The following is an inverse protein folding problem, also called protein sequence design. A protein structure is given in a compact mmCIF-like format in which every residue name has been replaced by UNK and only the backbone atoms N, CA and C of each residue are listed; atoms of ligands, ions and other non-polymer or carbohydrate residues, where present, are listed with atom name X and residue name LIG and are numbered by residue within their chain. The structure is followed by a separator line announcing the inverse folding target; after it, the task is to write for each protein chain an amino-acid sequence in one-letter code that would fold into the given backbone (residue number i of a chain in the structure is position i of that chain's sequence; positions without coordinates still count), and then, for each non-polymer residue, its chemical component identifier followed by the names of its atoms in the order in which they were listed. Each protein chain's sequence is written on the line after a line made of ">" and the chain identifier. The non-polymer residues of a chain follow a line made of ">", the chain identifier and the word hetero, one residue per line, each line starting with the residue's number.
data_IF_243282958194
#
_entry.id   IF_243282958194
#
_cell.length_a   1.000
_cell.length_b   1.000
_cell.length_c   1.000
_cell.angle_alpha   90.00
_cell.angle_beta   90.00
_cell.angle_gamma   90.00
#
_symmetry.space_group_name_H-M   'P 1'
#
loop_
_entity.id
_entity.type
_entity.pdbx_description
1 polymer ?
#
# COMPACT_ATOMS: atom_id res chain seq x y z
N UNK A 1 -13.11 -10.40 41.06
CA UNK A 1 -12.93 -9.75 39.97
C UNK A 1 -12.26 -10.29 38.71
N UNK A 2 -13.39 -10.50 37.26
CA UNK A 2 -13.15 -10.84 36.02
C UNK A 2 -12.09 -10.23 35.58
N UNK A 3 -10.48 -10.45 34.74
CA UNK A 3 -10.40 -9.91 33.60
C UNK A 3 -10.99 -10.28 32.42
N UNK A 4 -11.18 -8.41 31.94
CA UNK A 4 -11.04 -8.18 30.74
C UNK A 4 -10.34 -8.30 29.64
N UNK A 5 -10.36 -9.51 28.99
CA UNK A 5 -9.17 -9.97 27.74
C UNK A 5 -9.90 -8.92 27.46
N UNK A 6 -8.97 -7.88 26.69
CA UNK A 6 -8.74 -6.75 25.84
C UNK A 6 -8.59 -7.66 24.31
N UNK A 7 -9.82 -7.82 23.94
CA UNK A 7 -10.42 -8.50 22.20
C UNK A 7 -9.13 -7.48 21.61
N UNK A 8 -8.23 -8.23 21.20
CA UNK A 8 -7.28 -7.89 20.19
C UNK A 8 -8.23 -7.88 18.79
N UNK A 9 -8.55 -6.71 18.35
CA UNK A 9 -8.89 -6.31 17.25
C UNK A 9 -8.12 -7.22 16.17
N UNK A 10 -8.57 -8.69 15.77
CA UNK A 10 -7.90 -8.54 14.73
C UNK A 10 -7.40 -7.75 12.87
N UNK A 11 -7.10 -7.49 13.24
CA UNK A 11 -6.40 -6.43 11.99
C UNK A 11 -5.26 -7.93 11.14
N UNK A 12 -5.89 -9.04 11.22
CA UNK A 12 -5.23 -9.91 10.46
C UNK A 12 -5.72 -9.69 9.09
N UNK A 13 -4.53 -8.86 8.28
CA UNK A 13 -4.19 -9.47 6.73
C UNK A 13 -5.43 -9.91 6.02
N UNK A 14 -6.30 -8.75 5.51
CA UNK A 14 -6.99 -9.68 4.64
C UNK A 14 -6.57 -9.15 3.16
N UNK A 15 -5.11 -8.94 2.97
CA UNK A 15 -4.51 -8.81 2.14
C UNK A 15 -3.94 -10.17 1.50
N UNK A 16 -3.95 -11.17 2.17
CA UNK A 16 -3.13 -12.52 2.31
C UNK A 16 -4.61 -13.47 1.28
N UNK A 17 -5.77 -12.88 1.48
CA UNK A 17 -6.39 -14.16 0.88
C UNK A 17 -7.16 -13.97 0.11
N UNK A 18 -6.95 -12.49 -0.53
CA UNK A 18 -7.94 -11.65 -1.78
C UNK A 18 -6.95 -12.14 -3.09
N UNK A 19 -5.46 -12.13 -2.89
CA UNK A 19 -4.52 -12.34 -3.84
C UNK A 19 -3.73 -13.54 -4.29
N UNK A 20 -4.60 -14.33 -3.45
CA UNK A 20 -4.10 -16.04 -3.66
C UNK A 20 -4.91 -16.71 -4.72
N UNK A 21 -6.19 -16.39 -4.32
CA UNK A 21 -7.12 -16.83 -5.55
C UNK A 21 -6.87 -16.65 -6.97
N UNK A 22 -5.33 -17.85 -7.16
CA UNK A 22 -5.61 -17.50 -8.94
C UNK A 22 -5.75 -18.97 -9.49
N UNK A 23 -7.02 -19.38 -9.71
CA UNK A 23 -7.62 -20.23 -10.09
C UNK A 23 -6.85 -20.98 -11.46
N UNK A 24 -6.17 -22.40 -10.82
CA UNK A 24 -5.51 -23.05 -12.20
C UNK A 24 -6.34 -23.63 -12.80
N UNK A 25 -6.39 -23.25 -13.95
CA UNK A 25 -7.44 -23.30 -14.79
C UNK A 25 -6.19 -23.85 -16.20
N UNK A 26 -5.66 -24.62 -16.76
CA UNK A 26 -4.87 -25.19 -18.34
C UNK A 26 -3.74 -24.65 -18.04
N UNK A 27 -2.48 -25.55 -18.33
CA UNK A 27 -1.01 -25.12 -18.02
C UNK A 27 -0.83 -24.84 -19.47
N UNK A 28 -1.81 -24.50 -20.73
CA UNK A 28 -0.57 -24.24 -21.78
C UNK A 28 -1.12 -23.70 -23.06
N UNK A 29 -1.48 -22.23 -22.30
CA UNK A 29 -1.59 -20.96 -23.27
C UNK A 29 -1.78 -19.72 -23.27
N UNK A 30 -1.07 -19.15 -24.00
CA UNK A 30 -0.77 -17.53 -23.81
C UNK A 30 0.45 -17.28 -22.83
N UNK A 31 1.65 -16.33 -23.33
CA UNK A 31 2.33 -15.50 -22.75
C UNK A 31 1.79 -14.72 -22.31
N UNK A 32 0.72 -13.78 -22.27
CA UNK A 32 0.38 -13.06 -21.35
C UNK A 32 -0.26 -13.90 -20.11
N UNK A 33 -0.92 -14.70 -20.07
CA UNK A 33 -1.42 -15.18 -18.84
C UNK A 33 -0.23 -15.84 -18.00
N UNK A 34 0.77 -16.20 -18.42
CA UNK A 34 2.47 -16.25 -17.41
C UNK A 34 2.68 -14.92 -17.28
N UNK A 35 2.60 -13.93 -17.63
CA UNK A 35 3.14 -12.75 -17.44
C UNK A 35 2.28 -12.14 -16.09
N UNK A 36 0.80 -11.86 -16.42
CA UNK A 36 -0.17 -11.78 -15.44
C UNK A 36 -0.31 -12.59 -14.13
N UNK A 37 0.07 -13.99 -14.52
CA UNK A 37 0.61 -15.13 -13.28
C UNK A 37 1.80 -14.55 -12.33
N UNK A 38 2.78 -14.30 -13.03
CA UNK A 38 4.11 -13.69 -12.64
C UNK A 38 3.77 -12.82 -11.42
N UNK A 39 3.21 -11.61 -12.26
CA UNK A 39 2.59 -9.95 -11.61
C UNK A 39 2.05 -10.70 -10.54
N UNK A 40 1.27 -11.38 -10.43
CA UNK A 40 -0.35 -11.73 -9.51
C UNK A 40 1.27 -12.22 -8.07
N UNK A 41 1.51 -13.28 -8.43
CA UNK A 41 2.87 -13.61 -7.18
C UNK A 41 3.61 -12.57 -6.78
N UNK A 42 4.12 -11.92 -8.06
CA UNK A 42 4.98 -10.90 -6.89
C UNK A 42 4.55 -9.85 -6.24
N UNK A 43 3.62 -9.74 -6.63
CA UNK A 43 2.74 -8.55 -5.72
C UNK A 43 2.45 -8.98 -4.16
N UNK A 44 1.89 -10.27 -4.39
CA UNK A 44 1.03 -11.45 -3.25
C UNK A 44 2.85 -11.38 -2.30
N UNK A 45 3.58 -11.39 -3.37
CA UNK A 45 5.25 -11.92 -2.08
C UNK A 45 5.29 -10.45 -1.61
N UNK A 46 4.83 -9.53 -1.89
CA UNK A 46 5.46 -8.15 -1.52
C UNK A 46 4.18 -7.86 -0.23
N UNK A 47 3.02 -7.59 -0.77
CA UNK A 47 2.36 -7.58 0.63
C UNK A 47 2.02 -8.65 1.52
N UNK A 48 2.83 -9.82 1.75
CA UNK A 48 3.47 -10.67 2.62
C UNK A 48 4.74 -10.58 3.17
N UNK A 49 5.18 -10.29 2.40
CA UNK A 49 6.60 -9.39 2.92
C UNK A 49 6.67 -7.92 4.01
N UNK A 50 5.39 -7.55 3.65
CA UNK A 50 5.09 -6.04 4.38
C UNK A 50 4.24 -6.58 5.30
N UNK A 51 3.46 -7.37 5.70
CA UNK A 51 2.57 -8.29 6.51
C UNK A 51 3.41 -8.70 7.39
N UNK A 52 4.32 -8.95 7.46
CA UNK A 52 5.84 -10.09 8.43
C UNK A 52 6.47 -9.22 8.93
N UNK A 53 6.65 -8.20 8.02
CA UNK A 53 7.63 -6.85 9.00
C UNK A 53 6.60 -6.23 10.16
N UNK A 54 5.51 -5.61 9.75
CA UNK A 54 4.69 -5.04 10.17
C UNK A 54 3.97 -6.15 11.61
N UNK A 55 3.77 -7.38 11.21
CA UNK A 55 3.66 -8.08 12.66
C UNK A 55 4.75 -8.22 13.54
N UNK A 56 5.85 -8.32 12.96
CA UNK A 56 7.04 -8.10 13.70
C UNK A 56 7.10 -7.00 14.85
N UNK A 57 7.35 -5.33 13.74
CA UNK A 57 7.08 -4.36 14.45
C UNK A 57 6.49 -4.22 15.79
N UNK A 58 5.28 -4.62 15.98
CA UNK A 58 3.75 -4.89 16.50
C UNK A 58 4.36 -6.08 17.49
N UNK A 59 5.21 -7.01 17.26
CA UNK A 59 4.96 -7.89 18.48
C UNK A 59 6.40 -7.17 18.76
N UNK A 60 7.41 -6.91 18.84
CA UNK A 60 8.49 -6.54 19.41
C UNK A 60 8.15 -5.09 20.09
N UNK A 61 7.13 -3.99 20.12
CA UNK A 61 6.85 -3.12 20.65
C UNK A 61 5.62 -3.82 21.90
N UNK A 62 5.09 -5.27 22.28
CA UNK A 62 4.34 -5.90 22.92
C UNK A 62 5.29 -6.51 23.95
N UNK A 63 6.79 -6.96 23.23
CA UNK A 63 7.71 -7.52 24.07
C UNK A 63 8.54 -6.11 25.41
N UNK A 64 8.49 -4.95 24.45
CA UNK A 64 8.76 -3.97 25.15
C UNK A 64 8.07 -3.69 26.35
N UNK A 65 6.30 -3.25 26.32
CA UNK A 65 5.26 -3.24 27.04
C UNK A 65 5.37 -4.40 28.18
N UNK A 66 5.82 -5.28 28.08
CA UNK A 66 5.60 -6.33 28.85
C UNK A 66 7.32 -6.51 29.56
N UNK A 67 8.15 -6.28 29.23
CA UNK A 67 9.39 -5.88 29.66
C UNK A 67 10.31 -6.88 29.53
N UNK A 68 9.77 -7.42 28.60
CA UNK A 68 10.46 -8.63 28.24
C UNK A 68 12.02 -8.07 26.85
N UNK A 69 11.82 -6.82 26.62
CA UNK A 69 13.09 -6.10 25.70
C UNK A 69 13.08 -4.85 26.71
N UNK A 70 14.11 -4.39 26.32
CA UNK A 70 14.86 -2.87 27.00
C UNK A 70 14.47 -2.26 25.69
N UNK A 71 14.22 -0.69 26.30
CA UNK A 71 14.18 0.74 24.90
C UNK A 71 14.98 0.02 24.20
N UNK A 72 16.32 0.24 24.37
CA UNK A 72 17.47 -0.15 23.42
C UNK A 72 17.57 -1.22 22.77
N UNK A 73 17.32 -2.41 22.78
CA UNK A 73 17.08 -3.44 22.04
C UNK A 73 15.44 -3.39 21.37
N UNK A 74 14.36 -2.39 21.03
CA UNK A 74 13.57 -2.00 20.86
C UNK A 74 14.16 -1.23 19.61
N UNK A 75 15.09 -0.22 19.94
CA UNK A 75 14.88 0.56 19.06
C UNK A 75 15.85 0.20 18.27
N UNK A 76 17.32 -0.86 18.61
CA UNK A 76 17.97 -1.09 17.50
C UNK A 76 16.71 -1.95 16.51
N UNK A 77 16.31 -2.86 16.79
CA UNK A 77 15.17 -3.55 16.24
C UNK A 77 14.38 -1.89 14.80
N UNK A 78 14.15 -1.41 15.78
CA UNK A 78 13.25 -0.38 14.73
C UNK A 78 13.88 0.27 13.55
N UNK A 79 15.08 0.29 13.95
CA UNK A 79 16.38 0.63 12.29
C UNK A 79 16.47 -0.44 11.79
N UNK A 80 16.52 -1.64 11.88
CA UNK A 80 16.47 -2.50 10.87
C UNK A 80 14.98 -2.78 10.32
N UNK A 81 14.16 -2.82 10.86
CA UNK A 81 12.63 -2.63 10.39
C UNK A 81 12.87 -1.40 9.35
N UNK A 82 12.74 -0.10 9.68
CA UNK A 82 12.68 1.06 8.61
C UNK A 82 13.64 0.33 7.71
N UNK A 83 14.81 -0.38 7.53
CA UNK A 83 15.45 -0.40 6.27
C UNK A 83 14.82 -1.76 5.27
N UNK A 84 14.37 -2.41 6.39
CA UNK A 84 13.38 -3.52 5.49
C UNK A 84 12.22 -3.27 4.93
N UNK A 85 11.52 -2.34 5.48
CA UNK A 85 10.47 -1.73 4.95
C UNK A 85 10.96 -0.56 3.93
N UNK A 86 11.72 0.21 3.99
CA UNK A 86 12.58 0.84 2.44
C UNK A 86 12.44 -0.90 1.35
N UNK A 87 13.15 -1.41 1.58
CA UNK A 87 13.44 -2.52 0.25
C UNK A 87 11.93 -2.96 0.04
N UNK A 88 11.00 -3.38 0.94
CA UNK A 88 9.87 -4.06 0.33
C UNK A 88 9.10 -2.55 -0.38
N UNK A 89 9.24 -1.62 0.12
CA UNK A 89 8.45 -0.22 -0.77
C UNK A 89 9.12 -0.34 -2.41
N UNK A 90 10.46 -0.52 -2.11
CA UNK A 90 11.22 -0.50 -3.43
C UNK A 90 10.62 -1.59 -4.65
N UNK A 91 10.80 -2.58 -4.20
CA UNK A 91 10.09 -3.91 -5.22
C UNK A 91 8.60 -3.64 -5.21
N UNK A 92 7.60 -2.63 -5.32
CA UNK A 92 6.67 -1.83 -6.20
C UNK A 92 7.20 -1.44 -7.42
N UNK A 93 8.25 -0.46 -7.45
CA UNK A 93 8.91 -0.20 -8.34
C UNK A 93 9.76 -0.89 -9.66
N UNK A 94 10.13 -2.54 -9.00
CA UNK A 94 10.17 -3.48 -9.75
C UNK A 94 8.79 -4.24 -10.65
N UNK A 95 7.67 -3.99 -10.42
CA UNK A 95 6.64 -4.46 -10.76
C UNK A 95 6.73 -4.28 -12.14
N UNK A 96 6.27 -4.51 -13.07
CA UNK A 96 5.86 -4.46 -14.24
C UNK A 96 4.42 -5.15 -14.55
N UNK A 97 3.61 -4.15 -14.01
CA UNK A 97 2.15 -4.41 -14.13
C UNK A 97 1.12 -4.15 -15.74
N UNK A 98 0.70 -5.16 -15.80
CA UNK A 98 -0.18 -4.97 -16.75
C UNK A 98 -1.03 -3.87 -16.58
N UNK A 99 -1.55 -3.13 -17.42
CA UNK A 99 -1.90 -1.29 -17.46
C UNK A 99 -2.92 -1.73 -16.54
N UNK A 100 -4.16 -2.29 -16.61
CA UNK A 100 -5.01 -2.03 -15.90
C UNK A 100 -4.62 -2.54 -14.05
N UNK A 101 -4.21 -2.52 -14.12
CA UNK A 101 -3.79 -3.42 -12.47
C UNK A 101 -2.73 -1.60 -12.27
N UNK A 102 -2.49 -0.85 -12.98
CA UNK A 102 -1.24 -0.07 -12.24
C UNK A 102 -1.74 1.35 -11.40
N UNK A 103 -2.85 1.56 -11.24
CA UNK A 103 -3.96 2.31 -9.90
C UNK A 103 -3.83 1.09 -8.84
N UNK A 104 -4.11 -0.37 -9.13
CA UNK A 104 -3.88 -0.48 -7.85
C UNK A 104 -2.50 -0.57 -6.97
N UNK A 105 -1.53 -1.53 -8.10
CA UNK A 105 -0.17 -1.45 -7.91
C UNK A 105 0.15 0.07 -6.60
N UNK A 106 -0.35 0.99 -7.25
CA UNK A 106 0.16 2.34 -7.02
C UNK A 106 -0.67 2.84 -5.65
N UNK A 107 -1.83 2.51 -5.33
CA UNK A 107 -2.04 2.81 -4.36
C UNK A 107 -1.87 1.73 -2.85
N UNK A 108 -1.43 0.38 -3.15
CA UNK A 108 -0.80 -0.62 -2.72
C UNK A 108 0.61 0.18 -1.97
N UNK A 109 1.26 0.49 -2.93
CA UNK A 109 2.62 1.17 -3.05
C UNK A 109 2.30 2.58 -1.75
N UNK A 110 1.33 3.00 -2.33
CA UNK A 110 1.10 4.67 -1.26
C UNK A 110 0.33 4.36 0.34
N UNK A 111 -0.25 2.85 0.16
CA UNK A 111 -0.23 2.31 1.41
C UNK A 111 0.81 1.91 2.46
N UNK A 112 2.34 1.56 1.83
CA UNK A 112 3.21 1.00 2.42
C UNK A 112 3.85 1.97 2.83
N UNK A 113 4.45 3.03 1.75
CA UNK A 113 4.55 3.85 2.14
C UNK A 113 4.35 5.03 3.67
N UNK A 114 2.99 4.89 3.47
CA UNK A 114 2.12 5.60 4.78
C UNK A 114 2.13 5.01 5.80
N UNK A 115 2.38 3.59 5.63
CA UNK A 115 2.95 2.59 7.06
C UNK A 115 4.08 2.77 7.20
N UNK A 116 5.02 2.69 6.85
CA UNK A 116 6.28 3.40 6.84
C UNK A 116 6.07 4.61 7.66
N UNK A 117 5.68 6.17 7.14
CA UNK A 117 5.92 7.31 7.80
C UNK A 117 5.07 6.94 9.28
N UNK A 118 3.61 5.98 9.39
CA UNK A 118 3.25 6.11 10.50
C UNK A 118 4.52 5.21 11.44
N UNK A 119 5.24 4.29 11.61
CA UNK A 119 6.31 3.71 11.91
C UNK A 119 7.44 4.63 12.67
N UNK A 120 7.76 5.63 11.60
CA UNK A 120 8.77 6.80 11.96
C UNK A 120 8.11 7.40 12.64
N UNK A 121 6.64 7.85 13.15
CA UNK A 121 6.24 9.18 13.74
C UNK A 121 6.18 8.07 15.28
N UNK A 122 5.62 6.85 14.95
CA UNK A 122 5.71 5.71 16.25
C UNK A 122 7.49 5.68 16.90
N UNK A 123 8.00 5.50 15.99
CA UNK A 123 9.39 5.50 16.81
C UNK A 123 9.95 6.65 17.25
N UNK A 124 9.78 7.92 16.77
CA UNK A 124 10.00 9.15 17.59
C UNK A 124 9.42 9.40 18.53
N UNK A 125 8.23 9.11 19.02
CA UNK A 125 7.41 9.21 20.22
C UNK A 125 7.83 7.73 21.58
N UNK A 126 8.58 7.09 20.56
CA UNK A 126 9.29 6.53 21.51
C UNK A 126 10.69 7.22 21.98
N UNK A 127 11.21 7.37 21.38
CA UNK A 127 12.87 8.10 21.64
C UNK A 127 12.09 9.13 21.95
N UNK A 128 11.46 10.16 21.84
CA UNK A 128 11.39 11.28 22.51
C UNK A 128 10.58 11.85 23.71
N UNK A 129 9.21 10.65 23.65
CA UNK A 129 7.80 11.21 24.77
C UNK A 129 7.07 12.29 23.87
N UNK A 130 6.83 12.29 22.40
CA UNK A 130 6.11 13.53 21.63
C UNK A 130 5.08 12.52 21.71
N UNK A 131 4.33 12.99 22.39
CA UNK A 131 2.36 12.62 22.13
C UNK A 131 2.01 12.61 20.72
N UNK A 132 2.43 14.23 20.26
CA UNK A 132 2.05 14.73 18.69
C UNK A 132 2.14 13.38 17.49
N UNK A 133 3.40 13.09 17.90
CA UNK A 133 4.37 11.92 16.89
C UNK A 133 3.03 10.79 17.22
N UNK A 134 2.95 10.44 18.17
CA UNK A 134 2.23 9.06 18.58
C UNK A 134 0.37 9.50 17.71
N UNK A 135 -0.17 10.22 17.89
CA UNK A 135 -1.39 10.78 17.28
C UNK A 135 -1.29 10.89 16.28
N UNK A 136 -0.11 11.16 14.98
CA UNK A 136 0.16 11.22 13.65
C UNK A 136 0.48 9.59 13.30
N UNK A 137 0.99 9.07 13.94
CA UNK A 137 1.29 7.27 13.82
C UNK A 137 -0.29 7.15 13.78
N UNK A 138 -1.02 7.22 14.87
CA UNK A 138 -1.95 6.54 14.55
C UNK A 138 -2.95 6.94 13.69
N UNK A 139 -3.03 8.24 13.29
CA UNK A 139 -3.37 8.93 12.13
C UNK A 139 -3.38 8.11 10.61
N UNK A 140 -1.93 7.93 10.81
CA UNK A 140 -1.49 7.47 9.29
C UNK A 140 -1.30 6.37 9.18
N UNK A 141 -1.58 5.37 10.35
CA UNK A 141 -1.86 3.63 9.86
C UNK A 141 -3.54 3.89 9.20
N UNK A 142 -4.21 4.28 9.91
CA UNK A 142 -5.97 4.19 9.54
C UNK A 142 -5.95 4.83 8.19
N UNK A 143 -5.09 5.86 7.87
CA UNK A 143 -5.24 6.25 6.38
C UNK A 143 -4.62 5.23 5.28
N UNK A 144 -2.90 4.53 5.49
CA UNK A 144 -2.26 3.43 4.78
C UNK A 144 -3.42 2.49 4.89
N UNK A 145 -3.93 1.53 5.83
CA UNK A 145 -5.50 1.06 5.68
C UNK A 145 -6.86 1.28 4.56
N UNK A 146 -6.60 2.62 5.04
CA UNK A 146 -7.72 3.25 3.72
C UNK A 146 -7.35 2.83 1.99
N UNK A 147 -5.84 3.26 1.95
CA UNK A 147 -5.44 3.38 0.61
C UNK A 147 -4.85 1.36 0.41
N UNK A 148 -5.03 0.93 1.47
CA UNK A 148 -4.26 -0.72 1.04
C UNK A 148 -5.90 -1.37 0.45
N UNK A 149 -6.80 -0.80 1.06
CA UNK A 149 -8.33 -1.33 1.24
C UNK A 149 -8.95 -1.08 -0.56
N UNK A 150 -8.56 0.42 -0.76
CA UNK A 150 -8.77 1.13 -2.08
C UNK A 150 -7.45 0.25 -3.01
N UNK A 151 -6.55 0.40 -3.20
CA UNK A 151 -5.98 -0.94 -4.00
C UNK A 151 -6.33 -2.35 -4.06
N UNK A 152 -6.76 -3.08 -3.28
CA UNK A 152 -7.37 -4.01 -3.11
C UNK A 152 -8.75 -4.26 -3.96
N UNK A 153 -9.30 -3.29 -4.10
CA UNK A 153 -10.64 -3.31 -4.77
C UNK A 153 -10.51 -3.13 -6.14
N UNK A 154 -9.10 -1.91 -6.19
CA UNK A 154 -8.83 -1.25 -7.75
C UNK A 154 -8.27 -2.95 -8.46
N UNK A 155 -7.91 -3.96 -7.71
CA UNK A 155 -7.15 -5.48 -8.24
C UNK A 155 -7.98 -6.29 -8.41
N UNK A 156 -9.29 -5.96 -7.17
CA UNK A 156 -10.01 -7.50 -7.89
C UNK A 156 -11.33 -6.71 -8.75
N UNK A 157 -11.35 -5.44 -8.89
CA UNK A 157 -11.99 -4.65 -10.58
C UNK A 157 -11.17 -4.84 -11.93
N UNK A 158 -10.27 -5.08 -11.79
CA UNK A 158 -9.20 -5.29 -12.88
C UNK A 158 -8.89 -6.50 -12.99
N UNK A 159 -9.07 -7.22 -11.72
CA UNK A 159 -8.83 -9.31 -11.89
C UNK A 159 -9.63 -9.52 -13.27
N UNK A 160 -11.39 -8.84 -12.84
CA UNK A 160 -13.03 -9.01 -13.38
C UNK A 160 -12.91 -8.56 -15.30
N UNK A 161 -11.50 -7.61 -15.36
CA UNK A 161 -11.87 -7.16 -16.68
C UNK A 161 -12.94 -7.40 -17.83
N UNK A 162 -13.84 -8.39 -17.92
CA UNK A 162 -14.64 -8.90 -18.90
C UNK A 162 -15.53 -9.31 -19.10
N UNK A 163 -17.09 -8.45 -20.13
CA UNK A 163 -18.34 -8.49 -19.69
C UNK A 163 -19.38 -8.11 -18.76
N UNK A 164 -19.84 -6.60 -18.60
CA UNK A 164 -20.95 -6.54 -18.63
C UNK A 164 -21.17 -6.85 -16.95
N UNK A 165 -21.24 -5.78 -16.16
CA UNK A 165 -21.88 -5.71 -15.02
C UNK A 165 -23.70 -5.56 -15.27
N UNK A 166 -24.30 -6.35 -15.51
CA UNK A 166 -25.54 -6.43 -15.53
C UNK A 166 -25.77 -7.32 -13.97
N UNK A 167 -26.05 -7.08 -13.05
CA UNK A 167 -26.97 -7.79 -11.56
C UNK A 167 -25.84 -8.03 -10.34
N UNK A 168 -24.84 -7.67 -10.67
CA UNK A 168 -23.75 -7.47 -8.87
C UNK A 168 -24.40 -6.16 -8.62
N UNK A 169 -24.41 -5.90 -7.44
CA UNK A 169 -24.40 -4.44 -6.68
C UNK A 169 -23.55 -3.96 -6.82
N UNK A 170 -23.53 -2.88 -7.14
CA UNK A 170 -22.60 -1.20 -7.55
C UNK A 170 -21.82 -1.75 -6.58
N UNK A 171 -20.58 -1.51 -6.46
CA UNK A 171 -19.86 -1.93 -5.62
C UNK A 171 -20.05 0.06 -4.95
N UNK A 172 -20.20 0.26 -3.81
CA UNK A 172 -20.00 1.03 -2.89
C UNK A 172 -19.18 1.13 -2.29
N UNK A 173 -18.29 2.75 -2.66
CA UNK A 173 -17.65 3.38 -2.38
C UNK A 173 -17.63 3.20 -0.92
N UNK A 174 -16.37 2.74 -0.20
CA UNK A 174 -16.27 2.18 1.31
C UNK A 174 -16.54 3.82 1.81
N UNK A 175 -17.78 3.64 3.04
CA UNK A 175 -18.15 4.94 3.57
C UNK A 175 -16.97 5.39 3.94
N UNK A 176 -17.09 6.48 3.97
CA UNK A 176 -15.45 7.00 4.88
C UNK A 176 -15.02 7.64 4.13
N UNK A 177 -14.15 7.57 2.86
CA UNK A 177 -13.69 7.81 1.71
C UNK A 177 -13.84 9.79 1.15
N UNK A 178 -13.13 10.71 1.93
CA UNK A 178 -13.57 11.56 2.10
C UNK A 178 -13.34 12.51 0.47
N UNK A 179 -13.79 13.35 -0.33
CA UNK A 179 -13.19 14.01 -1.42
C UNK A 179 -11.73 14.55 -1.07
N UNK A 180 -11.15 14.64 0.04
CA UNK A 180 -9.84 15.19 0.57
C UNK A 180 -8.90 14.23 0.64
N UNK A 181 -9.75 13.00 0.59
CA UNK A 181 -8.59 11.77 0.43
C UNK A 181 -8.29 11.36 -0.89
N UNK A 182 -9.65 11.63 -1.94
CA UNK A 182 -8.99 11.25 -3.23
C UNK A 182 -8.18 12.14 -3.89
N UNK A 183 -8.23 13.48 -3.33
CA UNK A 183 -7.49 14.51 -4.13
C UNK A 183 -5.69 14.35 -3.25
N UNK A 184 -5.77 14.19 -2.25
CA UNK A 184 -4.30 13.41 -1.63
C UNK A 184 -3.79 12.12 -2.26
N UNK A 185 -4.82 11.39 -2.55
CA UNK A 185 -4.58 9.96 -3.81
C UNK A 185 -3.81 10.89 -4.97
N UNK A 186 -4.68 11.35 -5.77
CA UNK A 186 -4.16 12.00 -7.16
C UNK A 186 -3.00 12.58 -6.61
N UNK A 187 -2.55 13.62 -5.66
CA UNK A 187 -1.41 13.95 -5.24
C UNK A 187 -0.42 13.64 -5.26
N UNK A 188 -0.62 12.19 -4.35
CA UNK A 188 0.90 11.66 -4.24
C UNK A 188 1.11 10.97 -5.81
N UNK A 189 -0.17 10.64 -6.65
CA UNK A 189 0.15 9.74 -8.04
C UNK A 189 0.74 10.40 -8.93
N UNK A 190 0.64 11.98 -8.70
CA UNK A 190 1.09 13.15 -9.40
C UNK A 190 2.59 12.94 -8.73
N UNK A 191 2.96 13.38 -7.71
CA UNK A 191 4.06 13.10 -7.16
C UNK A 191 5.12 11.84 -7.66
N UNK A 192 4.27 10.87 -7.58
CA UNK A 192 5.01 9.98 -8.66
C UNK A 192 5.40 9.98 -9.48
N UNK A 193 4.72 10.50 -10.73
CA UNK A 193 5.25 10.85 -11.99
C UNK A 193 5.77 11.61 -12.38
N UNK A 194 6.33 12.81 -11.22
CA UNK A 194 7.42 13.60 -11.30
C UNK A 194 8.44 12.94 -10.82
N UNK A 195 8.89 12.35 -10.22
CA UNK A 195 9.66 11.42 -9.55
C UNK A 195 10.32 10.15 -10.56
N UNK A 196 9.61 9.69 -11.65
CA UNK A 196 9.69 8.77 -12.60
C UNK A 196 10.12 9.22 -13.73
N UNK A 197 9.52 10.28 -13.94
CA UNK A 197 9.75 11.11 -15.39
C UNK A 197 10.45 12.48 -15.81
N UNK A 198 10.90 12.98 -14.40
CA UNK A 198 12.01 14.29 -14.05
C UNK A 198 13.16 13.95 -13.52
N UNK A 199 14.42 14.20 -14.31
CA UNK A 199 15.41 13.51 -14.19
C UNK A 199 15.92 14.87 -12.67
N UNK A 200 17.02 14.52 -12.02
CA UNK A 200 17.45 15.36 -10.87
C UNK A 200 17.96 16.70 -10.96
N UNK A 201 17.44 17.22 -12.31
CA UNK A 201 17.36 19.04 -12.31
C UNK A 201 16.23 19.19 -12.52
N UNK A 202 14.92 18.23 -12.11
CA UNK A 202 13.34 18.52 -12.19
C UNK A 202 13.48 18.87 -14.31
N UNK A 203 14.30 18.55 -15.04
CA UNK A 203 13.79 18.61 -16.38
C UNK A 203 13.28 16.90 -17.15
N UNK A 204 12.83 17.36 -18.13
CA UNK A 204 12.71 16.06 -19.15
C UNK A 204 13.79 15.60 -19.78
N UNK A 205 14.40 14.43 -19.96
CA UNK A 205 14.97 13.76 -20.66
C UNK A 205 14.94 14.08 -22.45
N UNK A 206 13.94 14.02 -22.65
CA UNK A 206 13.33 14.08 -24.04
C UNK A 206 12.15 14.29 -24.03
N UNK A 207 11.10 14.59 -25.33
CA UNK A 207 9.80 15.26 -25.49
C UNK A 207 8.95 14.06 -25.80
N UNK A 208 9.51 13.02 -25.59
CA UNK A 208 8.59 11.47 -25.56
C UNK A 208 8.36 11.44 -23.98
N UNK A 209 9.52 11.27 -23.01
CA UNK A 209 9.45 11.14 -21.58
C UNK A 209 8.26 12.41 -21.20
N UNK A 210 8.71 13.95 -21.79
CA UNK A 210 7.57 14.67 -21.14
C UNK A 210 5.86 14.34 -21.66
N UNK A 211 5.70 13.46 -23.07
CA UNK A 211 4.40 13.36 -23.07
C UNK A 211 4.25 11.94 -22.22
N UNK A 212 4.77 11.16 -22.29
CA UNK A 212 4.60 10.03 -20.88
C UNK A 212 4.12 10.45 -19.77
N UNK A 213 5.25 11.73 -19.08
CA UNK A 213 4.80 12.78 -17.38
C UNK A 213 3.36 12.93 -18.16
N UNK A 214 2.89 13.39 -19.15
CA UNK A 214 1.71 14.55 -19.56
C UNK A 214 0.74 13.24 -18.80
N UNK A 215 0.70 11.76 -19.52
CA UNK A 215 -0.54 11.30 -19.85
C UNK A 215 -0.83 10.72 -18.28
N UNK A 216 0.76 10.27 -17.73
CA UNK A 216 0.08 10.16 -16.02
C UNK A 216 -0.18 11.12 -15.22
N UNK A 217 0.37 12.36 -15.32
CA UNK A 217 -0.38 13.42 -14.84
C UNK A 217 -2.39 13.28 -15.02
N UNK A 218 -2.51 13.18 -16.08
CA UNK A 218 -3.62 12.93 -16.83
C UNK A 218 -4.71 11.61 -16.45
N UNK A 219 -3.58 10.71 -15.74
CA UNK A 219 -4.79 9.63 -15.61
C UNK A 219 -4.90 9.79 -13.70
N UNK A 220 -3.73 10.55 -13.24
CA UNK A 220 -3.93 10.79 -12.27
C UNK A 220 -5.34 11.47 -11.22
N UNK A 221 -5.37 12.71 -12.53
CA UNK A 221 -6.52 13.44 -12.86
C UNK A 221 -7.75 12.95 -13.10
N UNK A 222 -7.58 12.11 -13.97
CA UNK A 222 -8.95 11.56 -14.02
C UNK A 222 -9.03 10.45 -13.10
N UNK A 223 -8.37 9.25 -12.56
CA UNK A 223 -8.70 8.49 -11.45
C UNK A 223 -9.61 9.32 -10.22
N UNK A 224 -8.78 10.63 -10.26
CA UNK A 224 -9.45 12.03 -9.02
C UNK A 224 -11.46 12.34 -9.33
N UNK A 225 -11.04 12.57 -11.35
CA UNK A 225 -12.60 12.68 -11.24
C UNK A 225 -13.77 11.67 -10.91
N UNK A 226 -12.75 9.99 -11.16
CA UNK A 226 -14.13 8.93 -11.25
C UNK A 226 -14.22 8.39 -9.66
N UNK A 227 -13.41 8.87 -8.89
CA UNK A 227 -13.57 8.62 -7.05
C UNK A 227 -13.90 10.11 -6.75
N UNK A 228 -13.80 10.97 -6.80
CA UNK A 228 -15.10 11.96 -5.73
C UNK A 228 -16.14 11.78 -5.46
N UNK A 229 -16.53 11.98 -4.34
CA UNK A 229 -18.15 11.59 -3.84
C UNK A 229 -18.92 12.27 -4.73
#
# INVERSE_FOLDING_TARGET
>A
MKKKKIQNIILLSIAIVLIGSIIVYNYSADITKQKGLQFGNELNQIENKLSDIQGKFYSEKTKWIEGDISKIELLEFYEIHVDNFREIILMYDELTPPELFESSVALLKISAETQLDSDLQFIKWIKTGDEAAKIRSDALIQEAYEFQNLGLVEFQTAKMGIKHYVGGEKFEQPQGVSAQKVVQVSEKMKERCEGEFRNESGEFDSNEIEIEWFNCNNNAEEWKIDHLP
#
